data_IF_429380660919
#
_entry.id   IF_429380660919
#
_cell.length_a   1.000
_cell.length_b   1.000
_cell.length_c   1.000
_cell.angle_alpha   90.00
_cell.angle_beta   90.00
_cell.angle_gamma   90.00
#
_symmetry.space_group_name_H-M   'P 1'
#
loop_
_entity.id
_entity.type
_entity.pdbx_description
1 polymer ?
#
# COMPACT_ATOMS: atom_id res chain seq x y z
N UNK A 1 24.24 1.07 6.37
CA UNK A 1 23.31 0.58 7.25
C UNK A 1 23.76 1.64 8.65
N UNK A 2 23.29 1.91 9.48
CA UNK A 2 23.96 2.82 10.78
C UNK A 2 24.08 1.81 12.03
N UNK A 3 24.91 0.49 11.81
CA UNK A 3 25.17 -0.13 12.80
C UNK A 3 23.95 -0.59 13.80
N UNK A 4 23.11 -0.45 13.50
CA UNK A 4 21.84 -0.91 14.64
C UNK A 4 21.20 -1.75 15.10
N UNK A 5 21.69 -3.19 14.61
CA UNK A 5 21.44 -4.45 14.52
C UNK A 5 20.46 -4.81 15.71
N UNK A 6 20.86 -4.58 17.05
CA UNK A 6 20.07 -4.81 18.28
C UNK A 6 18.71 -3.85 18.18
N UNK A 7 18.50 -3.10 17.62
CA UNK A 7 17.07 -1.89 17.38
C UNK A 7 16.50 -2.65 16.48
N UNK A 8 17.21 -2.71 15.36
CA UNK A 8 16.35 -3.64 13.99
C UNK A 8 16.11 -5.35 14.97
N UNK A 9 16.57 -5.62 15.39
CA UNK A 9 15.98 -6.79 16.06
C UNK A 9 14.79 -6.80 17.08
N UNK A 10 14.30 -5.81 17.89
CA UNK A 10 13.34 -5.51 18.65
C UNK A 10 12.11 -5.16 17.69
N UNK A 11 12.76 -4.39 16.46
CA UNK A 11 11.50 -3.99 15.71
C UNK A 11 11.07 -5.13 14.85
N UNK A 12 11.93 -5.78 15.04
CA UNK A 12 11.66 -7.63 13.98
C UNK A 12 10.67 -8.19 14.86
N UNK A 13 10.61 -8.05 16.22
CA UNK A 13 9.70 -8.68 17.21
C UNK A 13 8.19 -7.99 16.80
N UNK A 14 8.48 -6.26 17.27
CA UNK A 14 7.31 -5.79 16.61
C UNK A 14 6.30 -6.47 15.92
N UNK A 15 7.34 -6.54 14.36
CA UNK A 15 6.85 -7.08 13.26
C UNK A 15 6.40 -8.53 13.24
N UNK A 16 6.80 -9.00 14.05
CA UNK A 16 6.18 -10.47 13.88
C UNK A 16 4.67 -10.38 15.31
N UNK A 17 4.94 -9.79 16.00
CA UNK A 17 3.60 -9.21 16.57
C UNK A 17 2.39 -8.84 15.93
N UNK A 18 2.90 -7.51 15.04
CA UNK A 18 1.55 -6.79 14.11
C UNK A 18 1.11 -8.09 13.14
N UNK A 19 1.61 -8.71 12.86
CA UNK A 19 1.35 -9.63 11.64
C UNK A 19 0.44 -10.60 12.48
N UNK A 20 0.93 -11.13 13.65
CA UNK A 20 -0.07 -12.00 14.42
C UNK A 20 -1.56 -11.50 14.89
N UNK A 21 -1.51 -10.00 15.27
CA UNK A 21 -2.43 -9.28 15.68
C UNK A 21 -3.13 -9.15 14.32
N UNK A 22 -2.80 -8.95 13.11
CA UNK A 22 -3.75 -8.53 11.55
C UNK A 22 -4.48 -9.79 11.38
N UNK A 23 -3.91 -11.26 11.45
CA UNK A 23 -4.30 -12.30 11.13
C UNK A 23 -5.38 -12.76 12.10
N UNK A 24 -5.16 -12.45 13.42
CA UNK A 24 -6.36 -12.26 14.77
C UNK A 24 -7.44 -11.89 14.62
N UNK A 25 -7.40 -10.35 14.13
CA UNK A 25 -8.50 -9.48 13.74
C UNK A 25 -9.11 -9.95 12.43
N UNK A 26 -8.05 -9.88 11.45
CA UNK A 26 -8.97 -10.11 10.36
C UNK A 26 -9.96 -11.63 10.45
N UNK A 27 -9.26 -12.44 11.17
CA UNK A 27 -10.14 -14.11 11.20
C UNK A 27 -11.53 -13.65 11.88
N UNK A 28 -11.11 -13.02 12.54
CA UNK A 28 -11.98 -12.34 13.81
C UNK A 28 -13.48 -11.38 13.12
N UNK A 29 -13.18 -10.65 12.14
CA UNK A 29 -13.58 -9.99 12.11
C UNK A 29 -14.58 -9.99 10.62
N UNK A 30 -13.65 -11.05 9.93
CA UNK A 30 -14.14 -11.09 8.29
C UNK A 30 -15.27 -11.62 8.26
N UNK A 31 -16.08 -12.79 8.43
CA UNK A 31 -17.47 -13.05 8.64
C UNK A 31 -18.64 -11.69 8.91
N UNK A 32 -18.32 -11.11 10.38
CA UNK A 32 -18.75 -9.94 10.88
C UNK A 32 -19.32 -8.93 9.99
N UNK A 33 -18.39 -8.58 8.97
CA UNK A 33 -18.48 -7.36 7.97
C UNK A 33 -18.60 -7.86 7.31
N UNK A 34 -18.43 -8.87 6.57
CA UNK A 34 -19.15 -9.50 5.24
C UNK A 34 -21.17 -9.15 5.42
N UNK A 35 -21.58 -10.03 6.65
CA UNK A 35 -22.80 -10.39 6.73
C UNK A 35 -23.48 -8.94 7.06
N UNK A 36 -22.66 -8.04 7.82
CA UNK A 36 -23.28 -6.58 7.87
C UNK A 36 -23.70 -5.63 6.20
N UNK A 37 -22.72 -5.90 5.19
CA UNK A 37 -22.70 -4.92 4.27
C UNK A 37 -24.16 -6.37 3.10
N UNK A 38 -24.07 -7.51 3.07
CA UNK A 38 -24.73 -8.63 3.13
C UNK A 38 -26.79 -8.14 3.34
N UNK A 39 -26.44 -7.81 4.50
CA UNK A 39 -27.48 -7.39 5.43
C UNK A 39 -28.14 -6.73 5.16
N UNK A 40 -27.36 -5.52 4.57
CA UNK A 40 -27.67 -4.03 4.16
C UNK A 40 -28.22 -3.90 2.85
N UNK A 41 -28.56 -5.20 2.14
CA UNK A 41 -28.85 -5.43 0.77
C UNK A 41 -27.73 -4.63 -0.61
N UNK A 42 -26.49 -4.91 0.14
CA UNK A 42 -25.01 -4.60 -0.45
C UNK A 42 -23.74 -5.56 -0.68
N UNK A 43 -24.81 -6.57 -1.47
CA UNK A 43 -23.73 -7.90 -1.57
C UNK A 43 -22.29 -8.02 -2.24
N UNK A 44 -22.73 -6.52 -2.82
CA UNK A 44 -21.59 -6.70 -4.43
C UNK A 44 -20.37 -6.04 -3.11
N UNK A 45 -20.46 -4.96 -2.29
CA UNK A 45 -19.71 -4.60 -1.11
C UNK A 45 -18.82 -5.94 0.10
N UNK A 46 -19.88 -6.03 0.17
CA UNK A 46 -20.08 -7.85 0.90
C UNK A 46 -18.79 -8.90 0.30
N UNK A 47 -19.25 -9.15 -1.20
CA UNK A 47 -18.24 -9.70 -2.09
C UNK A 47 -16.93 -9.08 -2.38
N UNK A 48 -16.89 -8.15 -2.76
CA UNK A 48 -16.13 -7.12 -2.58
C UNK A 48 -15.01 -7.28 -1.25
N UNK A 49 -15.46 -7.36 -0.13
CA UNK A 49 -14.55 -7.56 1.06
C UNK A 49 -14.20 -9.29 0.89
N UNK A 50 -15.08 -10.53 0.98
CA UNK A 50 -14.43 -11.40 0.62
C UNK A 50 -13.56 -11.80 -0.07
N UNK A 51 -12.98 -10.85 -1.07
CA UNK A 51 -12.02 -10.86 -1.46
C UNK A 51 -10.91 -9.97 -1.46
N UNK A 52 -11.12 -9.10 -0.95
CA UNK A 52 -9.94 -8.27 -0.78
C UNK A 52 -9.86 -8.39 1.19
N UNK A 53 -9.97 -8.44 2.08
CA UNK A 53 -9.91 -9.01 3.30
C UNK A 53 -8.66 -10.48 3.42
N UNK A 54 -9.20 -11.33 2.35
CA UNK A 54 -8.56 -12.63 2.22
C UNK A 54 -7.03 -12.61 1.35
N UNK A 55 -6.92 -11.33 0.88
CA UNK A 55 -5.68 -11.27 0.13
C UNK A 55 -4.84 -10.30 1.03
N UNK A 56 -5.69 -9.06 1.72
CA UNK A 56 -4.81 -8.66 2.49
C UNK A 56 -4.25 -9.67 3.59
N UNK A 57 -4.93 -10.29 4.24
CA UNK A 57 -5.06 -11.35 5.41
C UNK A 57 -3.65 -12.36 4.81
N UNK A 58 -3.29 -12.92 3.50
CA UNK A 58 -2.59 -13.36 3.15
C UNK A 58 -1.45 -12.52 2.98
N UNK A 59 -1.49 -11.23 2.73
CA UNK A 59 0.28 -10.85 2.59
C UNK A 59 0.55 -10.31 3.83
N UNK A 60 -0.37 -9.88 4.63
CA UNK A 60 -0.13 -9.02 5.78
C UNK A 60 0.29 -10.22 6.89
N UNK A 61 0.10 -10.96 6.77
CA UNK A 61 0.63 -12.33 7.70
C UNK A 61 1.57 -13.24 7.36
N UNK A 62 1.99 -12.95 5.86
CA UNK A 62 3.43 -13.17 5.54
C UNK A 62 4.03 -12.34 5.38
N UNK A 63 3.79 -11.28 6.03
CA UNK A 63 4.53 -10.35 5.74
C UNK A 63 4.93 -9.98 7.26
N UNK A 64 4.07 -10.91 8.51
CA UNK A 64 4.64 -11.73 9.94
C UNK A 64 5.64 -12.55 9.78
N UNK A 65 5.45 -13.30 8.58
CA UNK A 65 6.98 -14.43 8.98
C UNK A 65 7.58 -13.89 8.31
N UNK A 66 7.88 -13.11 7.22
CA UNK A 66 8.97 -12.31 6.59
C UNK A 66 10.16 -11.76 8.15
N UNK A 67 9.13 -11.08 8.64
CA UNK A 67 9.43 -10.50 10.17
C UNK A 67 10.78 -11.19 11.08
N UNK A 68 10.35 -12.77 10.83
CA UNK A 68 10.88 -13.59 11.56
C UNK A 68 12.83 -14.32 10.89
N UNK A 69 12.29 -13.65 9.64
CA UNK A 69 14.00 -14.17 9.03
C UNK A 69 14.28 -12.66 9.41
N UNK A 70 13.60 -11.56 8.57
CA UNK A 70 14.29 -10.26 9.17
C UNK A 70 15.07 -10.30 10.63
N UNK A 71 14.62 -10.66 11.74
CA UNK A 71 15.09 -10.97 13.39
C UNK A 71 16.05 -11.64 13.01
N UNK A 72 15.99 -13.21 12.73
CA UNK A 72 17.67 -13.64 12.15
C UNK A 72 18.61 -12.93 11.49
N UNK A 73 18.01 -12.21 10.70
CA UNK A 73 19.10 -11.50 9.70
C UNK A 73 19.74 -10.49 10.91
N UNK A 74 18.81 -9.45 11.18
CA UNK A 74 19.28 -8.52 12.15
C UNK A 74 20.29 -9.42 13.71
N UNK A 75 19.75 -10.59 13.94
CA UNK A 75 20.72 -11.20 15.15
C UNK A 75 22.18 -11.52 14.53
N UNK A 76 22.26 -12.16 13.25
CA UNK A 76 23.38 -12.43 12.44
C UNK A 76 24.34 -11.43 12.00
N UNK A 77 23.56 -9.92 12.27
CA UNK A 77 24.41 -8.35 11.95
C UNK A 77 24.33 -8.39 10.53
N UNK A 78 23.55 -9.31 9.54
CA UNK A 78 23.35 -9.30 8.15
C UNK A 78 22.74 -8.04 7.64
N UNK A 79 23.09 -7.30 7.25
CA UNK A 79 22.83 -6.05 6.33
C UNK A 79 21.54 -6.28 5.27
N UNK A 80 21.36 -7.33 5.03
CA UNK A 80 19.60 -7.40 4.13
C UNK A 80 18.79 -7.49 5.23
N UNK A 81 18.61 -7.56 6.24
CA UNK A 81 17.78 -7.42 6.96
C UNK A 81 16.74 -6.29 7.00
N UNK A 82 17.51 -5.89 7.20
CA UNK A 82 16.77 -3.72 6.62
C UNK A 82 15.87 -3.95 6.05
N UNK A 83 17.04 -4.62 4.37
CA UNK A 83 15.65 -4.17 3.64
C UNK A 83 14.43 -4.61 3.20
N UNK A 84 14.20 -5.94 3.92
CA UNK A 84 13.54 -7.03 3.89
C UNK A 84 11.95 -6.46 4.99
N UNK A 85 12.75 -5.68 6.14
CA UNK A 85 12.00 -5.40 7.32
C UNK A 85 11.18 -4.30 6.52
N UNK A 86 12.05 -3.42 5.67
CA UNK A 86 11.33 -2.19 5.02
C UNK A 86 9.81 -2.94 4.33
N UNK A 87 10.57 -3.64 2.94
CA UNK A 87 9.55 -4.50 2.79
C UNK A 87 8.28 -4.97 3.26
N UNK A 88 8.33 -6.13 4.50
CA UNK A 88 7.54 -6.30 5.29
C UNK A 88 6.47 -5.02 6.21
N UNK A 89 7.22 -4.10 6.56
CA UNK A 89 6.64 -2.83 7.12
C UNK A 89 5.47 -2.26 6.14
N UNK A 90 6.03 -2.42 4.77
CA UNK A 90 5.00 -1.19 3.67
C UNK A 90 4.26 -2.45 3.26
N UNK A 91 3.83 -3.70 3.45
CA UNK A 91 2.79 -4.56 3.35
C UNK A 91 1.86 -4.61 4.42
N UNK A 92 2.16 -4.27 5.83
CA UNK A 92 1.28 -4.21 6.72
C UNK A 92 0.47 -2.76 6.92
N UNK A 93 1.89 -1.86 6.37
CA UNK A 93 0.95 -0.32 5.95
C UNK A 93 -0.61 -0.75 5.34
N UNK A 94 -0.41 -1.41 4.43
CA UNK A 94 -1.75 -1.42 3.39
C UNK A 94 -2.61 -2.42 3.72
N UNK A 95 -2.30 -3.25 4.92
CA UNK A 95 -2.81 -4.84 5.21
C UNK A 95 -3.81 -4.41 6.89
N UNK A 96 -2.91 -3.31 6.92
CA UNK A 96 -3.75 -2.93 8.54
C UNK A 96 -4.71 -2.02 8.28
N UNK A 97 -4.28 -0.95 6.83
CA UNK A 97 -5.08 0.40 6.56
C UNK A 97 -6.85 -0.12 5.92
N UNK A 98 -6.19 -0.65 4.97
CA UNK A 98 -7.61 -0.74 4.34
C UNK A 98 -8.45 -1.72 4.71
N UNK A 99 -8.62 -2.99 5.61
CA UNK A 99 -9.57 -3.26 6.27
C UNK A 99 -10.26 -2.32 7.30
N UNK A 100 -9.64 -1.08 7.86
CA UNK A 100 -10.41 -0.58 8.52
C UNK A 100 -11.97 -0.16 7.79
N UNK A 101 -11.71 0.35 6.66
CA UNK A 101 -12.42 1.42 5.32
C UNK A 101 -13.82 0.24 5.40
N UNK A 102 -13.96 -1.31 5.04
CA UNK A 102 -15.34 -1.47 4.98
C UNK A 102 -15.93 -1.46 6.52
N UNK A 103 -14.80 -1.99 7.49
CA UNK A 103 -15.74 -2.07 8.91
C UNK A 103 -16.42 -0.77 9.69
N UNK A 104 -15.57 0.67 9.00
CA UNK A 104 -16.00 1.51 9.68
C UNK A 104 -17.53 1.91 8.69
N UNK A 105 -17.12 1.65 8.13
CA UNK A 105 -18.57 1.60 6.95
C UNK A 105 -20.29 0.75 7.46
N UNK A 106 -19.54 -0.08 7.37
CA UNK A 106 -20.51 -0.77 8.06
C UNK A 106 -21.03 -0.51 9.87
N UNK A 107 -20.57 0.52 10.25
CA UNK A 107 -20.58 1.07 11.53
C UNK A 107 -19.48 -0.31 12.88
N UNK A 108 -18.66 -0.63 12.63
CA UNK A 108 -18.02 -1.81 13.29
C UNK A 108 -17.24 -1.11 13.97
N UNK A 109 -16.30 -1.58 14.49
CA UNK A 109 -15.14 -1.13 15.71
C UNK A 109 -13.75 -1.95 14.23
N UNK A 110 -12.69 -1.09 14.39
CA UNK A 110 -11.46 -0.93 13.32
C UNK A 110 -10.62 -1.43 13.88
N UNK A 111 -10.27 -2.61 14.56
CA UNK A 111 -9.00 -2.89 15.40
C UNK A 111 -7.83 -3.10 14.71
N UNK A 112 -7.81 -3.32 13.37
CA UNK A 112 -6.67 -3.43 12.34
C UNK A 112 -6.06 -1.89 12.42
N UNK A 113 -6.43 -0.93 13.30
CA UNK A 113 -5.88 0.49 13.56
C UNK A 113 -4.69 -0.08 13.79
N UNK A 114 -4.35 -0.76 14.79
CA UNK A 114 -3.24 -0.79 15.94
C UNK A 114 -2.20 -1.61 15.23
N UNK A 115 -2.25 -2.45 13.73
CA UNK A 115 -1.84 -2.85 12.89
C UNK A 115 -1.08 -2.14 12.47
N UNK A 116 -1.80 -0.59 11.99
CA UNK A 116 -1.61 0.30 11.10
C UNK A 116 -0.26 1.24 11.42
N UNK A 117 -0.54 1.38 12.80
CA UNK A 117 0.09 2.25 13.51
C UNK A 117 1.51 1.60 14.03
N UNK A 118 1.47 0.67 14.34
CA UNK A 118 2.72 -0.48 14.18
C UNK A 118 3.49 -0.56 13.18
N UNK A 119 2.59 -0.53 12.12
CA UNK A 119 3.06 -0.55 10.68
C UNK A 119 4.10 0.40 10.29
N UNK A 120 3.50 1.85 10.38
CA UNK A 120 3.96 2.97 10.16
C UNK A 120 5.16 2.76 11.15
N UNK A 121 5.47 2.74 12.51
CA UNK A 121 6.52 2.71 13.53
C UNK A 121 7.41 1.74 12.65
N UNK A 122 7.39 1.13 12.45
CA UNK A 122 8.34 -0.04 11.52
C UNK A 122 8.86 0.27 11.06
N UNK A 123 8.01 1.01 9.52
CA UNK A 123 8.16 1.46 8.31
C UNK A 123 9.55 2.69 8.43
N UNK A 124 9.26 3.35 9.15
CA UNK A 124 9.80 4.39 9.47
C UNK A 124 11.40 4.06 10.62
N UNK A 125 11.23 3.00 11.24
CA UNK A 125 12.06 2.51 12.17
C UNK A 125 13.07 1.89 11.05
N UNK A 126 13.21 1.13 10.45
CA UNK A 126 13.66 0.77 9.07
C UNK A 126 14.17 1.63 8.59
N UNK A 127 13.39 2.60 8.14
CA UNK A 127 14.40 3.88 7.35
C UNK A 127 15.37 4.64 8.09
N UNK A 128 14.96 5.23 9.35
CA UNK A 128 16.24 5.56 9.94
C UNK A 128 17.51 4.78 10.22
N UNK A 129 17.16 3.04 10.35
CA UNK A 129 18.35 2.17 10.53
C UNK A 129 19.11 2.02 9.08
N UNK A 130 18.24 1.81 8.00
CA UNK A 130 19.01 2.05 6.67
C UNK A 130 19.89 3.44 6.07
N UNK A 131 19.39 4.62 7.16
CA UNK A 131 20.33 5.84 7.11
C UNK A 131 19.34 6.38 5.92
N UNK A 132 18.04 6.28 5.34
CA UNK A 132 17.83 7.11 4.04
C UNK A 132 17.47 8.19 4.73
N UNK A 133 17.98 9.44 3.82
CA UNK A 133 17.68 10.79 4.04
C UNK A 133 16.15 11.15 3.73
N UNK A 134 15.87 12.50 4.66
CA UNK A 134 14.62 13.21 4.79
C UNK A 134 14.46 13.29 3.40
N UNK A 135 14.44 13.77 2.65
CA UNK A 135 13.83 14.01 1.22
C UNK A 135 13.60 12.72 0.68
N UNK A 136 14.47 11.68 0.24
CA UNK A 136 13.83 10.75 0.05
C UNK A 136 12.52 9.92 0.94
N UNK A 137 12.63 10.03 2.14
CA UNK A 137 11.80 9.52 3.03
C UNK A 137 10.43 10.41 2.43
N UNK A 138 10.94 11.33 2.34
CA UNK A 138 9.36 12.09 2.12
C UNK A 138 8.98 12.04 0.79
N UNK A 139 9.54 12.09 -0.49
CA UNK A 139 9.23 11.54 -1.61
C UNK A 139 8.90 9.96 -1.47
N UNK A 140 9.27 8.96 -0.60
CA UNK A 140 8.67 7.44 -0.57
C UNK A 140 7.53 7.36 0.38
N UNK A 141 7.56 8.22 1.14
CA UNK A 141 6.19 8.20 1.74
C UNK A 141 4.89 9.06 1.60
N UNK A 142 4.70 9.99 0.17
CA UNK A 142 3.70 10.53 -0.70
C UNK A 142 3.68 9.59 -1.50
N UNK A 143 4.89 9.06 -2.03
CA UNK A 143 4.67 7.58 -3.11
C UNK A 143 3.90 6.43 -2.51
N UNK A 144 4.21 6.33 -1.15
CA UNK A 144 3.43 5.37 -0.60
C UNK A 144 1.72 5.41 0.16
N UNK A 145 1.65 6.61 -0.05
CA UNK A 145 -0.25 7.22 -0.47
C UNK A 145 -0.39 7.17 -1.68
N UNK A 146 0.21 7.26 -2.54
CA UNK A 146 -0.02 7.09 -3.93
C UNK A 146 -0.39 5.61 -4.05
N UNK A 147 0.81 4.71 -3.79
CA UNK A 147 0.51 3.05 -3.65
C UNK A 147 -0.88 3.01 -3.07
N UNK A 148 -1.35 2.74 -1.71
CA UNK A 148 -2.67 2.42 -0.64
C UNK A 148 -4.04 3.64 -1.40
N UNK A 149 -3.87 4.26 -1.88
CA UNK A 149 -4.82 5.29 -2.71
C UNK A 149 -5.26 4.49 -4.11
N UNK A 150 -4.22 3.98 -4.62
CA UNK A 150 -4.32 3.08 -5.96
C UNK A 150 -4.69 1.97 -5.77
N UNK A 151 -3.99 1.42 -4.94
CA UNK A 151 -5.15 -0.34 -4.14
C UNK A 151 -6.45 0.29 -4.02
N UNK A 152 -6.55 1.00 -3.72
CA UNK A 152 -8.11 1.34 -3.40
C UNK A 152 -8.86 1.43 -4.00
N UNK A 153 -8.52 2.08 -5.49
CA UNK A 153 -8.41 2.59 -6.57
C UNK A 153 -9.05 0.96 -7.45
N UNK A 154 -8.15 0.30 -7.16
CA UNK A 154 -8.43 -0.97 -7.69
C UNK A 154 -9.34 -2.13 -6.61
N UNK A 155 -9.83 -1.60 -5.92
CA UNK A 155 -10.71 -2.17 -4.83
C UNK A 155 -12.12 -1.96 -5.46
N UNK A 156 -12.55 -0.87 -5.26
CA UNK A 156 -14.01 0.15 -5.38
C UNK A 156 -14.77 -0.79 -6.84
N UNK A 157 -13.63 -1.32 -7.66
CA UNK A 157 -14.41 -1.46 -9.05
C UNK A 157 -15.11 -3.24 -8.72
N UNK A 158 -14.33 -3.94 -8.39
CA UNK A 158 -15.14 -5.07 -7.40
C UNK A 158 -16.52 -5.18 -7.60
N UNK A 159 -16.81 -3.85 -6.33
CA UNK A 159 -18.32 -3.54 -6.53
C UNK A 159 -19.05 -2.77 -7.42
N UNK A 160 -18.38 -2.14 -8.09
CA UNK A 160 -19.00 -1.47 -9.64
C UNK A 160 -19.40 -1.93 -10.37
N UNK A 161 -18.19 -3.39 -10.98
CA UNK A 161 -18.67 -3.81 -12.11
C UNK A 161 -19.60 -5.23 -11.44
N UNK A 162 -20.37 -4.75 -10.31
CA UNK A 162 -21.46 -6.63 -10.11
C UNK A 162 -22.55 -5.59 -10.23
N UNK A 163 -22.42 -4.58 -10.52
CA UNK A 163 -24.15 -3.81 -10.12
C UNK A 163 -24.19 -2.32 -11.29
N UNK A 164 -23.26 -1.92 -12.04
CA UNK A 164 -23.33 -1.40 -13.31
C UNK A 164 -23.39 -2.30 -14.67
N UNK A 165 -23.83 -1.88 -15.73
CA UNK A 165 -23.83 -2.53 -16.76
C UNK A 165 -23.52 -1.79 -18.10
N UNK A 166 -23.04 -1.97 -19.19
CA UNK A 166 -22.71 -1.67 -20.50
C UNK A 166 -21.54 -1.61 -20.73
N UNK A 167 -20.95 0.01 -20.77
CA UNK A 167 -19.73 0.25 -21.46
C UNK A 167 -18.60 0.32 -19.86
N UNK A 168 -19.27 1.03 -19.46
CA UNK A 168 -18.82 1.40 -17.71
C UNK A 168 -17.97 0.42 -17.30
N UNK A 169 -19.59 -1.18 -17.19
CA UNK A 169 -19.02 -2.06 -16.21
C UNK A 169 -17.37 -3.00 -16.93
N UNK A 170 -17.37 -3.30 -18.58
CA UNK A 170 -15.78 -3.32 -18.84
C UNK A 170 -14.99 -2.57 -18.66
N UNK A 171 -15.22 -0.88 -18.49
CA UNK A 171 -14.05 0.17 -17.97
C UNK A 171 -13.92 -0.57 -16.20
N UNK A 172 -14.59 -0.42 -15.73
CA UNK A 172 -14.26 -1.13 -14.06
C UNK A 172 -14.06 -2.54 -13.88
N UNK A 173 -14.24 -3.69 -14.73
CA UNK A 173 -13.58 -4.07 -14.68
C UNK A 173 -11.71 -4.81 -15.22
N UNK A 174 -11.94 -3.91 -16.52
CA UNK A 174 -10.34 -4.03 -16.91
C UNK A 174 -9.50 -3.01 -16.29
N UNK A 175 -10.26 -1.48 -15.56
CA UNK A 175 -9.22 -0.70 -14.48
C UNK A 175 -8.50 -1.15 -13.77
N UNK A 176 -9.92 -2.55 -12.82
CA UNK A 176 -9.63 -3.50 -11.44
C UNK A 176 -8.17 -3.72 -11.53
N UNK A 177 -7.68 -4.18 -12.46
CA UNK A 177 -5.94 -4.63 -12.56
C UNK A 177 -5.14 -3.83 -12.77
N UNK A 178 -5.30 -3.05 -13.69
CA UNK A 178 -4.65 -2.33 -13.63
C UNK A 178 -4.29 -0.77 -12.59
N UNK A 179 -5.13 -0.45 -11.75
CA UNK A 179 -4.71 -0.10 -10.75
C UNK A 179 -3.72 -1.10 -9.32
N UNK A 180 -4.48 -2.60 -9.62
CA UNK A 180 -3.63 -3.14 -8.38
C UNK A 180 -2.08 -3.02 -9.27
N UNK A 181 -1.98 -3.13 -10.38
CA UNK A 181 -0.75 -3.18 -10.91
C UNK A 181 -0.04 -2.03 -10.80
N UNK A 182 -0.60 -0.61 -10.95
CA UNK A 182 -0.16 0.84 -10.57
C UNK A 182 0.71 0.45 -9.31
N UNK A 183 -0.52 0.18 -8.21
CA UNK A 183 0.01 -0.28 -6.61
C UNK A 183 1.22 -0.95 -6.39
N UNK A 184 0.95 -2.42 -6.94
CA UNK A 184 2.53 -2.83 -6.73
C UNK A 184 3.70 -2.16 -7.92
N UNK A 185 3.54 -1.50 -8.64
CA UNK A 185 4.46 -0.97 -9.29
C UNK A 185 5.12 0.71 -8.36
N UNK A 186 3.98 1.32 -7.19
CA UNK A 186 4.24 2.46 -6.29
C UNK A 186 5.17 1.40 -5.14
N UNK A 187 5.07 0.36 -5.09
CA UNK A 187 5.63 -0.24 -3.94
C UNK A 187 7.17 -0.90 -4.67
N UNK A 188 6.89 -0.95 -5.75
CA UNK A 188 8.42 -1.71 -6.26
C UNK A 188 9.07 -0.07 -6.42
N UNK A 189 8.75 0.99 -7.06
CA UNK A 189 9.25 2.32 -6.83
C UNK A 189 10.08 2.40 -5.88
N UNK A 190 9.18 2.18 -4.44
CA UNK A 190 9.32 2.97 -3.14
C UNK A 190 10.95 1.78 -2.58
N UNK A 191 10.48 0.60 -2.68
CA UNK A 191 11.42 -0.54 -2.73
C UNK A 191 13.04 -0.52 -3.60
N UNK A 192 12.89 0.05 -4.63
CA UNK A 192 13.82 0.02 -6.26
C UNK A 192 14.69 1.71 -5.35
N UNK A 193 13.84 2.60 -5.05
CA UNK A 193 14.79 4.15 -4.75
C UNK A 193 15.38 3.86 -3.20
N UNK A 194 14.67 2.77 -2.44
CA UNK A 194 15.45 2.25 -1.57
C UNK A 194 16.81 1.56 -1.31
N UNK A 195 16.80 0.71 -2.41
CA UNK A 195 17.71 0.10 -2.51
C UNK A 195 19.17 1.09 -3.92
N UNK A 196 18.76 2.42 -4.04
CA UNK A 196 19.71 2.77 -4.71
C UNK A 196 19.68 2.45 -6.21
N UNK A 197 18.13 1.70 -6.95
CA UNK A 197 18.80 1.51 -8.04
C UNK A 197 18.31 2.37 -8.83
N UNK A 198 19.14 2.47 -10.35
CA UNK A 198 18.79 3.78 -11.51
C UNK A 198 17.48 3.55 -11.97
N UNK A 199 16.43 2.04 -12.26
CA UNK A 199 14.93 2.06 -13.06
C UNK A 199 14.40 2.73 -11.90
N UNK A 200 14.58 2.86 -10.17
CA UNK A 200 13.63 3.84 -10.29
C UNK A 200 12.52 4.71 -10.42
N UNK A 201 13.22 6.02 -11.09
CA UNK A 201 12.36 6.95 -12.21
C UNK A 201 11.90 6.41 -12.73
N UNK A 202 12.09 5.72 -13.74
CA UNK A 202 11.05 4.58 -14.53
C UNK A 202 9.35 3.78 -14.45
N UNK A 203 10.44 3.55 -13.15
CA UNK A 203 8.95 2.29 -12.59
C UNK A 203 7.88 3.32 -11.85
N UNK A 204 9.08 4.61 -11.10
CA UNK A 204 7.64 5.31 -10.59
C UNK A 204 6.57 5.98 -11.62
N UNK A 205 7.55 6.66 -12.77
CA UNK A 205 6.67 6.87 -13.78
C UNK A 205 5.77 6.04 -14.39
N UNK A 206 6.02 4.71 -14.91
CA UNK A 206 5.18 3.56 -14.79
C UNK A 206 3.85 3.38 -14.05
N UNK A 207 4.23 3.63 -12.49
CA UNK A 207 3.33 3.27 -11.76
C UNK A 207 2.31 4.91 -11.90
N UNK A 208 2.73 6.19 -11.92
CA UNK A 208 1.99 6.93 -12.34
C UNK A 208 0.90 7.04 -13.39
N UNK A 209 1.48 6.70 -14.42
CA UNK A 209 0.34 6.29 -15.60
C UNK A 209 -0.14 5.37 -15.47
N UNK A 210 -0.03 4.13 -14.79
CA UNK A 210 -0.79 3.15 -14.66
C UNK A 210 -2.24 3.93 -13.65
N UNK A 211 -1.90 4.58 -12.31
CA UNK A 211 -2.85 4.92 -11.26
C UNK A 211 -3.69 5.70 -12.27
N UNK A 212 -3.38 6.55 -13.41
CA UNK A 212 -4.05 8.13 -13.85
C UNK A 212 -5.17 7.33 -14.80
N UNK A 213 -4.45 6.26 -15.96
CA UNK A 213 -5.29 5.47 -16.49
C UNK A 213 -6.42 4.76 -16.12
N UNK A 214 -6.07 3.65 -15.33
CA UNK A 214 -7.18 3.22 -14.03
C UNK A 214 -8.27 4.46 -13.44
N UNK A 215 -7.15 5.59 -12.72
CA UNK A 215 -8.31 6.44 -11.96
C UNK A 215 -9.20 7.42 -12.43
N UNK A 216 -8.62 7.97 -13.45
CA UNK A 216 -8.96 9.00 -13.98
C UNK A 216 -10.48 9.04 -14.63
N UNK A 217 -10.62 7.69 -15.11
CA UNK A 217 -12.01 7.22 -15.93
C UNK A 217 -12.81 7.31 -15.34
N UNK A 218 -12.59 6.54 -13.78
CA UNK A 218 -13.91 5.98 -12.65
C UNK A 218 -13.93 7.00 -12.18
N UNK A 219 -13.04 8.08 -12.19
CA UNK A 219 -12.72 9.28 -11.01
C UNK A 219 -14.31 10.45 -11.78
N UNK A 220 -13.90 10.40 -13.12
CA UNK A 220 -14.67 11.49 -14.01
C UNK A 220 -16.31 10.94 -14.01
N UNK A 221 -16.32 10.00 -14.40
CA UNK A 221 -17.81 9.08 -14.42
C UNK A 221 -18.80 8.99 -13.12
N UNK A 222 -17.62 8.35 -12.47
CA UNK A 222 -18.43 8.40 -10.48
C UNK A 222 -18.61 10.26 -10.03
N UNK A 223 -18.39 11.11 -10.59
CA UNK A 223 -18.33 12.02 -10.36
C UNK A 223 -20.19 12.64 -10.91
N UNK A 224 -20.41 12.19 -12.27
CA UNK A 224 -21.17 12.68 -13.07
C UNK A 224 -22.09 11.67 -12.41
N UNK A 225 -21.96 10.21 -11.82
CA UNK A 225 -23.05 9.61 -11.31
C UNK A 225 -23.64 10.12 -10.62
N UNK A 226 -22.86 10.54 -9.56
CA UNK A 226 -23.04 10.53 -7.97
C UNK A 226 -23.10 12.19 -7.77
N UNK A 227 -23.04 12.93 -8.71
CA UNK A 227 -22.88 14.51 -8.51
C UNK A 227 -22.29 15.15 -7.03
N UNK A 228 -21.06 14.05 -7.18
CA UNK A 228 -20.57 14.81 -5.37
C UNK A 228 -18.75 14.01 -5.91
N UNK A 229 -18.07 14.80 -5.27
CA UNK A 229 -16.33 14.20 -5.28
C UNK A 229 -16.58 12.56 -5.67
N UNK A 230 -15.51 12.41 -6.03
CA UNK A 230 -15.47 10.67 -6.47
C UNK A 230 -13.86 10.55 -5.54
N UNK A 231 -14.21 9.15 -4.60
CA UNK A 231 -13.05 8.80 -3.74
C UNK A 231 -12.05 7.93 -4.89
N UNK A 232 -12.42 8.12 -6.49
CA UNK A 232 -11.56 7.14 -7.20
C UNK A 232 -10.56 8.77 -7.87
N UNK A 233 -11.02 9.64 -7.00
CA UNK A 233 -9.79 10.81 -7.91
C UNK A 233 -8.57 11.07 -6.82
N UNK A 234 -8.37 10.58 -5.95
CA UNK A 234 -7.44 11.12 -4.71
C UNK A 234 -6.24 10.52 -5.46
N UNK A 235 -6.56 9.08 -5.64
CA UNK A 235 -4.96 8.07 -6.32
C UNK A 235 -4.52 9.12 -7.59
N UNK A 236 -5.50 8.46 -8.95
CA UNK A 236 -4.75 9.76 -10.17
C UNK A 236 -4.19 10.83 -9.86
N UNK A 237 -4.72 12.04 -8.86
CA UNK A 237 -4.42 13.26 -8.89
C UNK A 237 -2.71 13.23 -7.71
N UNK A 238 -2.48 12.62 -6.97
CA UNK A 238 -1.15 12.24 -6.45
C UNK A 238 -0.48 11.96 -7.33
N UNK A 239 -0.94 10.64 -8.08
CA UNK A 239 0.00 10.02 -8.91
C UNK A 239 0.62 10.93 -10.37
N UNK A 240 -0.62 11.84 -10.64
CA UNK A 240 0.05 13.33 -11.74
C UNK A 240 0.80 14.01 -11.07
N UNK A 241 0.82 14.27 -9.69
CA UNK A 241 2.10 15.28 -9.36
C UNK A 241 3.09 14.60 -8.94
N UNK A 242 3.39 13.71 -8.53
CA UNK A 242 4.07 12.47 -8.71
C UNK A 242 4.86 12.48 -9.68
N UNK A 243 4.39 12.03 -10.53
CA UNK A 243 4.29 12.13 -12.44
C UNK A 243 5.47 13.64 -12.83
N UNK A 244 4.99 14.57 -12.65
CA UNK A 244 5.54 15.69 -13.04
C UNK A 244 6.70 15.98 -11.74
N UNK A 245 6.62 15.57 -10.65
CA UNK A 245 7.57 15.78 -10.01
C UNK A 245 8.76 14.85 -10.30
N UNK A 246 8.95 13.59 -10.57
CA UNK A 246 9.78 12.91 -10.87
C UNK A 246 10.07 12.95 -12.01
N UNK A 247 9.74 13.91 -13.03
CA UNK A 247 10.31 14.37 -14.54
C UNK A 247 11.28 15.80 -13.86
N UNK A 248 10.61 16.35 -13.17
CA UNK A 248 11.94 17.19 -12.91
C UNK A 248 13.47 17.30 -12.24
N UNK A 249 14.47 18.10 -13.20
CA UNK A 249 15.41 18.05 -13.28
C UNK A 249 15.96 18.19 -11.55
N UNK A 250 15.76 18.95 -10.98
CA UNK A 250 15.88 18.72 -10.16
C UNK A 250 15.61 17.73 -8.62
N UNK A 251 14.89 16.84 -8.84
CA UNK A 251 14.08 15.44 -8.46
C UNK A 251 15.33 14.42 -9.07
N UNK A 252 15.40 14.37 -10.32
CA UNK A 252 16.63 13.23 -11.08
C UNK A 252 17.69 13.54 -10.49
N UNK A 253 18.11 14.68 -10.18
CA UNK A 253 19.54 15.01 -9.77
C UNK A 253 19.50 14.54 -7.77
N UNK A 254 18.41 14.54 -7.52
CA UNK A 254 18.29 14.30 -6.02
C UNK A 254 18.54 12.78 -5.69
N UNK A 255 17.62 11.89 -6.84
CA UNK A 255 17.65 10.03 -7.09
C UNK A 255 18.98 10.05 -7.29
N UNK A 256 19.46 10.62 -8.86
CA UNK A 256 20.54 10.37 -9.45
C UNK A 256 21.89 10.17 -8.16
N UNK A 257 22.45 11.48 -7.36
CA UNK A 257 23.00 11.75 -6.07
C UNK A 257 22.88 10.27 -4.85
N UNK A 258 21.27 10.21 -4.53
CA UNK A 258 20.92 9.21 -3.43
C UNK A 258 21.83 8.24 -4.16
N UNK A 259 21.35 7.74 -5.86
CA UNK A 259 21.98 6.40 -6.12
C UNK A 259 23.65 6.14 -5.85
N UNK A 260 24.37 7.54 -5.93
CA UNK A 260 25.99 7.81 -6.29
C UNK A 260 26.22 7.43 -5.22
N UNK A 261 25.83 7.74 -3.93
CA UNK A 261 26.38 7.80 -2.63
C UNK A 261 26.57 6.83 -1.31
N UNK A 262 26.53 5.63 -2.87
CA UNK A 262 27.12 4.28 -2.10
C UNK A 262 27.51 3.62 -2.66
N UNK A 263 27.90 4.12 -3.83
CA UNK A 263 29.16 3.23 -4.90
C UNK A 263 30.55 3.79 -3.80
#
# INVERSE_FOLDING_TARGET
MKNNFKFGAVLSVLGMIAGLLLFYFLANTYNTVIDVHVGEGRSDEGNTVRIVYAVLGWWGTAAGALWAAVLYGFLKMENWAWFWGAVAATIQLLAGFFPMIPAADGGLSTPTIVVFVLAAILWFGMLFIGGIPKRIITLTFIAGLAYVLTFIDGVAPISKYQTSAGFWNGVYVISQQVNWWGAAAWAAFILATFKRKTWAIPMGIFAASMSMIGGYPMGINNVFEVQRFSMFLPAPIISTGLLVYLILPSTQRMLEAWNTEGR
#
